data_IF_163576723043
#
_entry.id   IF_163576723043
#
_cell.length_a   1.000
_cell.length_b   1.000
_cell.length_c   1.000
_cell.angle_alpha   90.00
_cell.angle_beta   90.00
_cell.angle_gamma   90.00
#
_symmetry.space_group_name_H-M   'P 1'
#
loop_
_entity.id
_entity.type
_entity.pdbx_description
1 polymer ?
#
# COMPACT_ATOMS: atom_id res chain seq x y z
N UNK A 1 -3.34 15.75 3.12
CA UNK A 1 -3.44 15.92 2.31
C UNK A 1 -5.23 15.84 1.85
N UNK A 2 -5.71 15.69 2.94
CA UNK A 2 -7.50 15.32 3.14
C UNK A 2 -8.46 16.62 2.75
N UNK A 3 -7.73 17.54 3.22
CA UNK A 3 -8.17 18.97 2.93
C UNK A 3 -8.58 19.29 1.33
N UNK A 4 -7.65 18.40 0.38
CA UNK A 4 -8.79 18.78 -0.97
C UNK A 4 -9.91 17.68 -1.03
N UNK A 5 -9.94 17.06 -0.66
CA UNK A 5 -11.01 16.18 -0.91
C UNK A 5 -12.67 17.06 -0.21
N UNK A 6 -12.40 17.61 0.74
CA UNK A 6 -13.30 18.77 1.46
C UNK A 6 -13.75 20.08 0.67
N UNK A 7 -14.70 19.82 -0.25
CA UNK A 7 -15.10 20.59 -1.04
C UNK A 7 -15.43 22.47 -0.58
N UNK A 8 -15.74 22.44 0.31
CA UNK A 8 -15.83 24.14 1.31
C UNK A 8 -14.89 24.44 1.31
N UNK A 9 -13.43 23.98 1.96
CA UNK A 9 -12.17 23.83 1.91
C UNK A 9 -11.22 24.36 0.71
N UNK A 10 -11.44 23.45 -0.45
CA UNK A 10 -10.71 23.90 -1.16
C UNK A 10 -11.69 23.25 -2.54
N UNK A 11 -12.34 24.56 -2.54
CA UNK A 11 -12.89 25.15 -3.52
C UNK A 11 -12.29 25.90 -4.69
N UNK A 12 -12.47 25.16 -6.03
CA UNK A 12 -11.45 26.76 -7.14
C UNK A 12 -12.89 27.90 -7.24
N UNK A 13 -12.40 28.69 -6.17
CA UNK A 13 -13.34 30.12 -6.24
C UNK A 13 -12.68 30.91 -7.45
N UNK A 14 -13.52 31.64 -7.79
CA UNK A 14 -13.24 32.75 -8.52
C UNK A 14 -12.95 34.24 -7.46
N UNK A 15 -12.89 34.23 -6.72
CA UNK A 15 -12.11 35.03 -5.55
C UNK A 15 -10.58 34.97 -5.88
N UNK A 16 -10.19 36.15 -6.41
CA UNK A 16 -8.64 35.86 -6.73
C UNK A 16 -7.70 35.66 -6.33
N UNK A 17 -7.84 35.77 -4.74
CA UNK A 17 -7.15 36.08 -3.30
C UNK A 17 -7.52 34.03 -2.93
N UNK A 18 -8.33 33.45 -3.27
CA UNK A 18 -8.32 32.00 -2.63
C UNK A 18 -7.42 31.42 -3.71
N UNK A 19 -8.05 31.36 -4.96
CA UNK A 19 -7.35 31.13 -6.31
C UNK A 19 -5.89 30.66 -5.84
N UNK A 20 -5.31 31.96 -5.70
CA UNK A 20 -3.73 32.48 -5.93
C UNK A 20 -3.03 32.04 -4.52
N UNK A 21 -3.84 30.94 -3.70
CA UNK A 21 -3.46 30.67 -2.30
C UNK A 21 -3.23 29.61 -2.77
N UNK A 22 -4.54 29.40 -3.60
CA UNK A 22 -4.46 27.38 -3.70
C UNK A 22 -3.40 26.74 -5.27
N UNK A 23 -3.01 28.06 -6.19
CA UNK A 23 -2.22 27.89 -6.97
C UNK A 23 -0.69 27.63 -6.57
N UNK A 24 -0.59 28.13 -4.86
CA UNK A 24 0.56 28.20 -4.52
C UNK A 24 0.65 27.22 -3.55
N UNK A 25 -0.18 26.47 -2.54
CA UNK A 25 -0.13 25.26 -2.42
C UNK A 25 0.19 24.10 -3.45
N UNK A 26 -0.49 23.89 -4.43
CA UNK A 26 -0.45 23.15 -5.60
C UNK A 26 0.95 23.28 -5.95
N UNK A 27 1.95 24.59 -6.52
CA UNK A 27 2.97 24.55 -6.79
C UNK A 27 3.74 23.81 -5.98
N UNK A 28 3.51 24.17 -4.32
CA UNK A 28 4.60 23.40 -3.73
C UNK A 28 4.63 21.76 -3.66
N UNK A 29 3.12 21.28 -3.57
CA UNK A 29 2.62 19.77 -3.88
C UNK A 29 3.33 19.10 -4.89
N UNK A 30 3.95 19.60 -5.85
CA UNK A 30 3.98 18.95 -6.78
C UNK A 30 5.53 19.62 -7.00
N UNK A 31 6.03 20.47 -6.32
CA UNK A 31 7.71 20.73 -6.28
C UNK A 31 8.12 19.64 -5.27
N UNK A 32 6.86 19.35 -3.95
CA UNK A 32 7.11 17.98 -2.77
C UNK A 32 7.40 16.79 -3.62
N UNK A 33 6.30 16.56 -4.65
CA UNK A 33 6.66 15.28 -5.61
C UNK A 33 7.92 15.16 -6.83
N UNK A 34 8.40 15.89 -6.51
CA UNK A 34 9.50 16.09 -7.83
C UNK A 34 8.86 16.40 -9.14
N UNK A 35 7.46 17.00 -9.39
CA UNK A 35 7.09 17.49 -10.34
C UNK A 35 7.42 18.45 -11.00
N UNK A 36 7.70 18.32 -12.39
CA UNK A 36 8.13 19.52 -13.39
C UNK A 36 7.15 19.98 -14.31
N UNK A 37 6.50 21.15 -13.45
CA UNK A 37 5.54 21.69 -14.03
C UNK A 37 5.46 22.26 -15.65
N UNK A 38 6.83 22.46 -16.30
CA UNK A 38 7.38 23.29 -17.23
C UNK A 38 7.64 21.92 -18.19
N UNK A 39 8.17 21.12 -18.15
CA UNK A 39 8.20 20.32 -18.70
C UNK A 39 7.31 18.91 -18.68
N UNK A 40 6.62 18.84 -17.96
CA UNK A 40 5.65 17.68 -17.16
C UNK A 40 6.27 16.21 -16.58
N UNK A 41 7.41 16.31 -16.67
CA UNK A 41 8.51 15.22 -16.16
C UNK A 41 8.77 15.13 -14.79
N UNK A 42 8.70 13.73 -13.84
CA UNK A 42 9.18 13.75 -12.54
C UNK A 42 10.60 13.64 -12.46
N UNK A 43 11.46 14.65 -12.21
CA UNK A 43 12.40 14.45 -11.50
C UNK A 43 13.15 13.32 -10.41
N UNK A 44 12.47 13.36 -9.73
CA UNK A 44 12.48 11.77 -8.92
C UNK A 44 12.07 10.70 -9.47
N UNK A 45 13.59 9.63 -9.46
CA UNK A 45 13.20 7.95 -9.71
C UNK A 45 12.02 7.55 -9.37
N UNK A 46 11.15 6.44 -9.97
CA UNK A 46 10.09 5.59 -9.42
C UNK A 46 10.17 5.33 -7.49
N UNK A 47 12.18 4.40 -7.83
CA UNK A 47 11.91 3.86 -6.53
C UNK A 47 12.20 5.26 -5.77
N UNK A 48 12.38 6.29 -5.38
CA UNK A 48 12.15 7.72 -4.56
C UNK A 48 11.16 8.03 -4.49
N UNK A 49 10.32 8.30 -5.12
CA UNK A 49 9.39 8.76 -5.39
C UNK A 49 8.42 7.95 -4.53
N UNK A 50 8.24 6.62 -4.79
CA UNK A 50 7.52 5.13 -3.79
C UNK A 50 7.84 5.72 -2.38
N UNK A 51 9.15 5.99 -1.98
CA UNK A 51 9.31 6.26 -0.41
C UNK A 51 9.25 7.41 0.42
N UNK A 52 8.66 8.12 -0.29
CA UNK A 52 8.55 9.41 -0.23
C UNK A 52 7.09 9.41 0.69
N UNK A 53 7.29 10.10 1.58
CA UNK A 53 5.87 10.50 2.78
C UNK A 53 5.16 11.26 1.73
N UNK A 54 5.46 12.07 1.39
CA UNK A 54 5.04 13.20 0.38
C UNK A 54 3.57 12.37 -0.72
N UNK A 55 4.22 11.99 -1.68
CA UNK A 55 3.54 10.65 -2.45
C UNK A 55 2.63 9.59 -1.62
N UNK A 56 2.90 8.87 -0.32
CA UNK A 56 2.24 8.08 -0.14
C UNK A 56 0.97 8.94 1.04
N UNK A 57 0.96 10.20 0.85
CA UNK A 57 0.33 10.93 1.89
C UNK A 57 -0.78 11.01 0.73
N UNK A 58 -0.38 11.70 -0.51
CA UNK A 58 -0.94 11.96 -1.49
C UNK A 58 -1.89 10.86 -2.28
N UNK A 59 -1.47 9.45 -2.43
CA UNK A 59 -1.56 8.27 -3.33
C UNK A 59 -3.30 7.86 -2.30
N UNK A 60 -2.80 8.43 -1.31
CA UNK A 60 -3.93 7.05 0.00
C UNK A 60 -5.41 8.37 0.03
N UNK A 61 -5.11 9.42 -0.50
CA UNK A 61 -5.92 10.64 -0.42
C UNK A 61 -6.29 10.76 -1.91
N UNK A 62 -5.89 10.47 -3.01
CA UNK A 62 -6.66 10.55 -4.38
C UNK A 62 -7.72 10.08 -4.63
N UNK A 63 -8.17 8.92 -4.06
CA UNK A 63 -9.74 8.32 -4.18
C UNK A 63 -11.40 9.52 -3.44
N UNK A 64 -10.46 9.93 -2.59
CA UNK A 64 -11.51 10.66 -1.67
C UNK A 64 -11.21 11.93 -2.50
N UNK A 65 -10.30 12.42 -3.02
CA UNK A 65 -10.29 13.48 -3.65
C UNK A 65 -11.44 13.90 -4.99
N UNK A 66 -11.05 12.72 -5.85
CA UNK A 66 -11.38 12.62 -7.05
C UNK A 66 -13.12 12.06 -6.74
N UNK A 67 -14.04 12.24 -5.79
CA UNK A 67 -14.77 11.25 -5.40
C UNK A 67 -15.84 12.56 -4.91
N UNK A 68 -14.97 13.24 -3.59
CA UNK A 68 -16.05 13.96 -2.87
C UNK A 68 -15.42 15.84 -3.13
N UNK A 69 -14.53 15.85 -4.10
CA UNK A 69 -14.09 17.12 -4.68
C UNK A 69 -13.67 16.99 -6.08
N UNK A 70 -14.66 16.94 -7.24
CA UNK A 70 -14.81 16.82 -8.52
C UNK A 70 -14.02 17.84 -9.32
N UNK A 71 -13.94 19.05 -8.52
CA UNK A 71 -13.53 20.45 -9.41
C UNK A 71 -12.46 20.86 -9.43
N UNK A 72 -11.52 20.38 -7.90
CA UNK A 72 -10.30 20.29 -7.73
C UNK A 72 -9.66 18.68 -8.48
N UNK A 73 -10.09 17.53 -8.08
CA UNK A 73 -9.65 16.67 -9.13
C UNK A 73 -9.90 17.14 -10.66
N UNK A 74 -10.15 17.49 -10.95
CA UNK A 74 -10.49 17.49 -12.78
C UNK A 74 -9.32 18.81 -12.91
N UNK A 75 -9.00 19.93 -12.08
CA UNK A 75 -7.31 20.85 -11.90
C UNK A 75 -6.44 19.83 -11.87
N UNK A 76 -6.15 18.74 -10.95
CA UNK A 76 -5.16 17.91 -10.74
C UNK A 76 -5.07 16.74 -11.66
N UNK A 77 -6.19 16.63 -12.30
CA UNK A 77 -6.04 15.22 -13.33
C UNK A 77 -5.08 14.98 -14.24
N UNK A 78 -4.47 16.27 -15.09
CA UNK A 78 -3.09 15.99 -15.78
C UNK A 78 -2.07 15.43 -14.99
N UNK A 79 -2.06 16.03 -13.96
CA UNK A 79 -0.50 15.57 -13.24
C UNK A 79 -0.79 14.63 -12.51
N UNK A 80 -1.63 13.74 -12.40
CA UNK A 80 -2.38 12.71 -11.57
C UNK A 80 -1.89 11.60 -11.92
N UNK A 81 -2.89 11.71 -13.07
CA UNK A 81 -2.65 10.75 -14.64
C UNK A 81 -0.66 10.23 -14.78
N UNK A 82 -0.08 11.57 -15.03
CA UNK A 82 1.24 11.09 -15.29
C UNK A 82 1.93 10.63 -13.65
N UNK A 83 1.35 10.70 -12.69
CA UNK A 83 1.91 10.68 -11.08
C UNK A 83 1.08 8.47 -11.26
N UNK A 84 -0.23 8.54 -11.72
CA UNK A 84 -0.25 7.10 -11.53
C UNK A 84 0.40 6.20 -12.49
N UNK A 85 0.64 6.67 -13.77
CA UNK A 85 1.59 5.97 -14.61
C UNK A 85 3.15 5.80 -14.45
N UNK A 86 3.16 6.83 -13.92
CA UNK A 86 4.69 6.94 -13.12
C UNK A 86 5.31 6.17 -12.11
N UNK A 87 3.96 6.15 -11.22
CA UNK A 87 4.76 5.12 -9.54
C UNK A 87 4.93 4.28 -9.53
N UNK A 88 4.13 2.75 -10.42
CA UNK A 88 4.56 1.38 -10.57
C UNK A 88 5.73 1.61 -11.77
N UNK A 89 6.22 2.32 -12.44
CA UNK A 89 6.95 2.33 -13.32
C UNK A 89 8.63 1.63 -12.27
N UNK A 90 9.79 0.75 -13.27
CA UNK A 90 10.48 -0.45 -12.85
C UNK A 90 11.48 0.64 -12.28
N UNK A 91 12.60 0.04 -11.30
CA UNK A 91 13.49 1.24 -10.79
C UNK A 91 14.51 1.26 -11.99
N UNK A 92 14.81 0.47 -13.10
CA UNK A 92 15.87 0.87 -14.31
C UNK A 92 15.06 1.83 -15.22
N UNK A 93 13.98 2.07 -15.43
CA UNK A 93 13.05 2.94 -16.62
C UNK A 93 13.33 4.30 -15.60
N UNK A 94 14.28 5.07 -16.88
CA UNK A 94 14.73 6.55 -16.15
C UNK A 94 13.78 7.13 -16.57
N UNK A 95 12.97 7.17 -17.65
CA UNK A 95 12.24 7.99 -18.40
C UNK A 95 10.69 7.01 -18.59
N UNK A 96 9.63 7.05 -18.08
CA UNK A 96 8.64 6.57 -19.09
C UNK A 96 8.44 6.83 -20.44
N UNK A 97 8.32 6.30 -21.32
CA UNK A 97 8.33 6.79 -22.53
C UNK A 97 6.94 6.77 -22.87
N UNK A 98 6.19 8.24 -22.62
CA UNK A 98 4.53 7.82 -22.05
C UNK A 98 3.72 7.60 -23.18
N UNK A 99 4.15 7.20 -24.43
CA UNK A 99 3.54 6.55 -25.45
C UNK A 99 3.93 5.39 -25.86
N UNK A 100 4.41 4.61 -24.65
CA UNK A 100 4.57 3.18 -24.99
C UNK A 100 3.91 2.55 -24.21
N UNK A 101 3.25 1.20 -24.79
CA UNK A 101 2.22 0.73 -24.17
C UNK A 101 2.84 -0.05 -22.53
N UNK A 102 2.29 -0.04 -20.94
CA UNK A 102 3.23 -0.47 -19.81
C UNK A 102 3.04 -1.60 -20.24
N UNK A 103 4.05 -1.95 -19.87
CA UNK A 103 4.77 -3.73 -19.62
C UNK A 103 4.90 -4.18 -18.36
N UNK A 104 4.60 -3.12 -17.78
CA UNK A 104 4.63 -3.42 -16.22
C UNK A 104 3.62 -3.54 -15.31
N UNK A 105 3.79 -3.76 -13.74
CA UNK A 105 2.50 -4.11 -13.09
C UNK A 105 2.55 -3.32 -11.54
N UNK A 106 1.17 -3.34 -11.19
CA UNK A 106 1.85 -2.61 -9.74
C UNK A 106 2.14 -3.15 -8.50
N UNK A 107 3.21 -4.04 -9.10
CA UNK A 107 3.99 -5.14 -8.02
C UNK A 107 4.56 -4.24 -7.36
N UNK A 108 5.69 -3.01 -7.44
CA UNK A 108 6.36 -2.33 -7.00
C UNK A 108 5.68 -1.47 -6.00
N UNK A 109 4.64 -1.30 -5.99
CA UNK A 109 3.88 -0.76 -5.51
C UNK A 109 3.14 -1.33 -3.96
N UNK A 110 3.55 -0.84 -2.31
CA UNK A 110 2.87 -1.26 -1.26
C UNK A 110 1.58 -1.72 -1.03
N UNK A 111 0.93 -2.69 -0.46
CA UNK A 111 -0.28 -2.85 -0.80
C UNK A 111 -1.64 -1.86 -0.14
N UNK A 112 -1.20 -0.66 0.41
CA UNK A 112 -1.99 0.68 0.75
C UNK A 112 -1.95 1.34 -0.20
N UNK A 113 -1.08 1.84 -1.30
CA UNK A 113 -0.98 2.61 -2.17
C UNK A 113 -1.17 1.82 -3.13
N UNK A 114 -1.54 0.61 -3.63
CA UNK A 114 -2.04 -0.39 -4.45
C UNK A 114 -3.82 -0.27 -4.66
N UNK A 115 -3.92 -0.49 -3.35
CA UNK A 115 -5.41 -0.41 -2.77
C UNK A 115 -5.98 0.95 -3.37
N UNK A 116 -5.63 2.28 -3.15
CA UNK A 116 -5.58 3.66 -3.02
C UNK A 116 -5.74 4.11 -4.61
N UNK A 117 -4.81 3.67 -5.03
CA UNK A 117 -4.16 3.55 -6.97
C UNK A 117 -5.44 2.80 -7.76
N UNK A 118 -5.92 1.88 -6.97
CA UNK A 118 -7.09 0.96 -8.06
C UNK A 118 -8.24 1.90 -7.87
N UNK A 119 -8.40 2.36 -6.27
CA UNK A 119 -9.56 3.02 -6.40
C UNK A 119 -9.70 4.06 -6.95
N UNK A 120 -8.53 4.94 -6.83
CA UNK A 120 -8.81 6.19 -7.46
C UNK A 120 -9.01 5.63 -9.14
N UNK A 121 -8.05 4.98 -10.17
CA UNK A 121 -8.64 4.86 -11.08
C UNK A 121 -9.98 4.49 -11.24
N UNK A 122 -10.55 3.18 -10.41
CA UNK A 122 -12.12 3.24 -10.38
C UNK A 122 -12.95 4.53 -10.22
N UNK A 123 -13.27 4.95 -9.47
CA UNK A 123 -13.65 6.50 -9.34
C UNK A 123 -13.53 7.46 -10.65
N UNK A 124 -12.13 7.57 -11.15
CA UNK A 124 -11.57 8.02 -12.83
C UNK A 124 -12.85 7.75 -13.51
N UNK A 125 -12.48 6.12 -13.80
CA UNK A 125 -13.56 5.46 -15.05
C UNK A 125 -15.03 6.19 -14.61
N UNK A 126 -15.05 6.09 -13.41
CA UNK A 126 -16.79 6.28 -13.05
C UNK A 126 -17.86 7.38 -13.28
N UNK A 127 -16.75 8.91 -13.10
CA UNK A 127 -17.42 9.80 -12.65
C UNK A 127 -16.66 10.84 -13.51
N UNK A 128 -15.26 10.66 -14.44
CA UNK A 128 -14.65 12.00 -14.68
C UNK A 128 -14.94 11.19 -16.41
N UNK A 129 -15.29 12.39 -17.43
CA UNK A 129 -14.95 11.81 -19.07
C UNK A 129 -13.72 12.42 -19.18
N UNK A 130 -13.31 10.84 -19.86
CA UNK A 130 -11.67 11.02 -20.36
C UNK A 130 -11.94 10.70 -21.76
N UNK A 131 -12.97 10.78 -22.43
CA UNK A 131 -13.43 10.90 -23.70
C UNK A 131 -12.12 11.24 -24.39
N UNK A 132 -11.75 12.90 -23.79
CA UNK A 132 -10.70 14.14 -24.51
C UNK A 132 -9.57 13.23 -24.94
N UNK A 133 -9.10 13.52 -25.94
CA UNK A 133 -7.48 13.18 -26.87
C UNK A 133 -6.21 13.29 -25.64
N UNK A 134 -7.00 14.58 -25.19
CA UNK A 134 -5.59 14.73 -24.28
C UNK A 134 -5.62 13.98 -22.49
N UNK A 135 -6.90 13.11 -22.52
CA UNK A 135 -6.83 12.33 -21.40
C UNK A 135 -6.70 10.78 -21.77
N UNK A 136 -7.55 10.24 -22.93
CA UNK A 136 -7.78 8.98 -23.30
C UNK A 136 -6.57 7.96 -23.34
N UNK A 137 -5.27 8.50 -23.84
CA UNK A 137 -4.04 7.66 -23.94
C UNK A 137 -3.62 7.58 -22.50
N UNK A 138 -3.73 8.33 -21.48
CA UNK A 138 -2.80 7.96 -20.23
C UNK A 138 -3.88 6.67 -19.53
N UNK A 139 -5.38 7.27 -19.39
CA UNK A 139 -6.21 6.45 -18.84
C UNK A 139 -5.93 4.56 -19.85
N UNK A 140 -5.91 4.74 -20.72
CA UNK A 140 -5.73 3.32 -21.79
C UNK A 140 -4.40 2.41 -21.20
N UNK A 141 -3.33 3.77 -20.60
CA UNK A 141 -2.18 3.33 -20.14
C UNK A 141 -2.53 2.31 -19.00
N UNK A 142 -3.13 3.12 -17.84
CA UNK A 142 -3.78 2.52 -16.63
C UNK A 142 -4.16 1.40 -16.74
N UNK A 143 -5.31 1.11 -17.52
CA UNK A 143 -5.99 0.08 -17.61
C UNK A 143 -4.80 -0.93 -18.06
N UNK A 144 -4.12 -0.86 -19.27
CA UNK A 144 -3.02 -1.78 -19.26
C UNK A 144 -2.81 -2.31 -17.56
N UNK A 145 -1.72 -1.31 -17.40
CA UNK A 145 -0.99 -1.56 -16.05
C UNK A 145 -2.24 -2.54 -15.28
N UNK A 146 -3.77 -2.37 -15.13
CA UNK A 146 -4.42 -3.33 -13.98
C UNK A 146 -4.50 -4.35 -14.82
N UNK A 147 -4.41 -4.33 -16.68
CA UNK A 147 -4.77 -5.70 -16.78
C UNK A 147 -3.00 -6.49 -16.75
N UNK A 148 -1.89 -6.24 -16.74
CA UNK A 148 -0.30 -6.61 -16.48
C UNK A 148 -0.39 -7.04 -14.95
N UNK A 149 -1.25 -6.59 -13.87
CA UNK A 149 -1.23 -7.00 -12.63
C UNK A 149 -1.94 -8.27 -12.14
N UNK A 150 -3.43 -8.30 -13.37
CA UNK A 150 -3.92 -9.37 -13.47
C UNK A 150 -3.41 -10.68 -13.79
N UNK A 151 -2.67 -10.06 -15.01
CA UNK A 151 -2.06 -11.75 -15.87
C UNK A 151 -0.71 -11.97 -14.72
N UNK A 152 0.01 -10.64 -13.96
CA UNK A 152 0.99 -11.60 -13.28
C UNK A 152 0.31 -12.45 -11.63
N UNK A 153 -1.23 -11.74 -11.61
CA UNK A 153 -1.86 -12.59 -10.35
C UNK A 153 -1.93 -14.42 -10.86
N UNK A 154 -2.50 -14.47 -12.44
CA UNK A 154 -2.88 -15.43 -12.95
C UNK A 154 -1.35 -16.57 -12.72
N UNK A 155 -1.41 -17.32 -11.73
CA UNK A 155 -0.49 -18.40 -11.68
C UNK A 155 -0.96 -19.84 -12.59
N UNK A 156 0.42 -19.49 -13.01
CA UNK A 156 0.11 -21.11 -14.21
C UNK A 156 0.93 -22.11 -13.56
N UNK A 157 0.77 -22.77 -12.21
CA UNK A 157 1.58 -24.42 -12.30
C UNK A 157 2.27 -25.04 -13.57
N UNK A 158 3.03 -24.72 -13.76
CA UNK A 158 3.94 -25.65 -14.61
C UNK A 158 3.63 -26.92 -13.73
N UNK A 159 3.11 -28.30 -14.25
CA UNK A 159 3.55 -29.71 -13.91
C UNK A 159 4.99 -29.80 -13.40
N UNK A 160 5.39 -30.07 -12.88
CA UNK A 160 6.81 -30.64 -11.82
C UNK A 160 6.56 -32.06 -12.55
N UNK A 161 7.26 -32.76 -13.30
CA UNK A 161 8.14 -33.51 -13.95
C UNK A 161 8.03 -34.93 -12.83
N UNK A 162 6.91 -35.77 -12.58
CA UNK A 162 6.93 -36.72 -11.38
C UNK A 162 8.51 -37.37 -11.16
N UNK A 163 9.50 -36.68 -11.60
CA UNK A 163 10.74 -37.37 -12.25
C UNK A 163 11.60 -36.70 -11.42
N UNK A 164 11.75 -35.53 -11.08
CA UNK A 164 12.64 -34.55 -9.93
C UNK A 164 12.41 -35.34 -9.01
N UNK A 165 13.26 -36.28 -8.30
CA UNK A 165 13.83 -36.22 -7.27
C UNK A 165 14.60 -35.42 -6.68
N UNK A 166 13.96 -34.42 -5.56
CA UNK A 166 14.14 -33.37 -4.82
C UNK A 166 15.04 -34.55 -3.87
N UNK A 167 16.33 -34.94 -3.45
CA UNK A 167 16.66 -35.69 -2.68
C UNK A 167 16.79 -34.57 -1.07
N UNK A 168 15.75 -35.10 -0.32
CA UNK A 168 15.10 -34.78 0.54
C UNK A 168 16.52 -34.82 1.78
N UNK A 169 16.86 -33.73 2.28
CA UNK A 169 18.23 -33.20 3.63
C UNK A 169 17.57 -34.30 4.47
N UNK A 170 18.67 -35.52 5.05
CA UNK A 170 18.53 -36.66 5.85
C UNK A 170 17.22 -36.46 6.67
N UNK A 171 16.29 -37.08 6.91
CA UNK A 171 15.41 -36.77 8.07
C UNK A 171 15.60 -37.84 9.11
N UNK A 172 16.46 -36.74 9.89
CA UNK A 172 17.02 -37.13 11.47
C UNK A 172 15.95 -37.78 11.58
N UNK A 173 15.62 -39.17 12.29
CA UNK A 173 15.11 -40.14 12.28
C UNK A 173 15.19 -39.66 14.10
N UNK A 174 13.28 -39.20 14.71
CA UNK A 174 13.15 -39.10 16.10
C UNK A 174 13.12 -40.35 16.62
N UNK A 175 14.24 -40.49 17.36
CA UNK A 175 14.58 -42.01 17.95
C UNK A 175 14.97 -41.56 19.54
N UNK A 176 13.59 -41.84 20.15
CA UNK A 176 13.40 -42.26 21.45
C UNK A 176 14.99 -41.64 22.49
N UNK A 177 14.36 -40.72 23.77
CA UNK A 177 14.58 -40.73 24.95
C UNK A 177 14.91 -41.63 25.60
N UNK A 178 15.70 -42.57 25.87
CA UNK A 178 16.29 -43.34 27.29
C UNK A 178 15.81 -42.91 28.53
N UNK A 179 15.39 -43.16 29.74
CA UNK A 179 15.39 -42.69 30.89
C UNK A 179 16.42 -43.25 31.11
N UNK A 180 17.34 -42.31 32.42
CA UNK A 180 18.44 -42.81 33.22
C UNK A 180 18.13 -44.22 34.14
N UNK A 181 19.24 -44.49 34.20
CA UNK A 181 19.82 -45.37 35.52
C UNK A 181 20.84 -45.31 36.11
N UNK A 182 21.16 -44.14 37.07
CA UNK A 182 22.41 -44.55 37.84
C UNK A 182 23.04 -45.43 38.59
N UNK A 183 24.21 -45.54 38.75
CA UNK A 183 25.09 -46.01 40.15
C UNK A 183 25.99 -45.34 40.06
N UNK A 184 26.92 -45.04 41.02
CA UNK A 184 28.25 -43.85 41.37
C UNK A 184 29.00 -44.55 41.48
N UNK A 185 30.86 -43.69 40.98
CA UNK A 185 31.70 -43.49 41.70
C UNK A 185 32.77 -43.10 41.13
N UNK A 186 33.77 -42.09 41.05
CA UNK A 186 35.32 -41.60 41.29
C UNK A 186 36.16 -41.91 40.52
N UNK A 187 36.97 -41.34 40.31
CA UNK A 187 37.81 -39.80 41.05
C UNK A 187 38.92 -39.38 39.65
N UNK A 188 39.10 -38.22 39.51
CA UNK A 188 40.34 -38.18 39.24
C UNK A 188 40.35 -36.88 37.79
N UNK A 189 40.31 -35.38 37.79
CA UNK A 189 41.15 -34.63 37.58
C UNK A 189 41.57 -34.46 36.14
N UNK A 190 40.62 -33.38 35.48
CA UNK A 190 41.70 -31.58 35.28
C UNK A 190 40.77 -30.66 34.68
N UNK A 191 40.88 -29.67 35.06
CA UNK A 191 41.00 -28.26 34.97
C UNK A 191 39.66 -27.48 33.71
N UNK A 192 39.09 -26.65 34.16
CA UNK A 192 38.58 -25.19 33.56
C UNK A 192 37.13 -25.04 33.16
N UNK A 193 36.64 -24.49 33.81
CA UNK A 193 35.99 -23.39 32.89
C UNK A 193 34.49 -23.48 32.30
N UNK A 194 33.41 -23.56 33.10
CA UNK A 194 31.80 -23.89 32.93
C UNK A 194 31.63 -21.98 32.59
N UNK A 195 31.12 -21.34 31.57
CA UNK A 195 30.69 -20.18 31.77
C UNK A 195 29.22 -20.22 32.51
N UNK A 196 28.47 -19.17 32.93
CA UNK A 196 27.13 -18.98 33.89
C UNK A 196 25.74 -19.44 32.99
N UNK A 197 24.91 -20.26 33.35
CA UNK A 197 23.34 -20.11 32.62
C UNK A 197 22.79 -18.40 33.46
N UNK A 198 22.20 -17.80 32.12
CA UNK A 198 21.43 -16.67 31.95
C UNK A 198 20.76 -16.66 33.36
N UNK A 199 20.31 -15.53 34.05
CA UNK A 199 19.47 -15.09 35.05
C UNK A 199 17.54 -16.02 34.95
N UNK A 200 17.27 -16.33 35.90
CA UNK A 200 15.60 -16.48 36.42
C UNK A 200 15.33 -15.01 36.62
N UNK A 201 14.92 -14.39 35.92
CA UNK A 201 13.70 -13.00 36.10
C UNK A 201 12.39 -13.50 35.64
N UNK A 202 11.76 -13.64 37.13
CA UNK A 202 9.91 -13.58 37.53
C UNK A 202 10.01 -12.45 37.78
N UNK A 203 8.98 -11.62 37.36
CA UNK A 203 8.16 -10.62 38.32
C UNK A 203 8.13 -9.37 37.12
N UNK A 204 8.12 -9.02 36.17
CA UNK A 204 7.36 -7.64 35.57
C UNK A 204 6.38 -7.81 34.55
N UNK A 205 5.22 -8.55 34.70
CA UNK A 205 4.48 -8.37 33.45
C UNK A 205 3.03 -8.21 33.52
N UNK A 206 2.69 -8.45 35.04
CA UNK A 206 0.95 -8.16 35.64
C UNK A 206 0.24 -6.54 35.68
N UNK A 207 1.15 -5.79 34.88
CA UNK A 207 0.98 -4.67 35.08
C UNK A 207 0.58 -4.12 33.64
N UNK A 208 0.22 -4.33 32.69
CA UNK A 208 -0.24 -3.84 31.19
C UNK A 208 -1.17 -4.82 30.66
N UNK A 209 -1.91 -5.37 31.38
CA UNK A 209 -3.42 -6.42 30.51
C UNK A 209 -4.42 -5.59 31.11
N UNK A 210 -4.39 -4.83 32.43
CA UNK A 210 -5.29 -3.99 32.92
C UNK A 210 -6.13 -2.65 32.24
N UNK A 211 -5.79 -2.39 31.23
CA UNK A 211 -5.38 -0.86 30.91
C UNK A 211 -6.06 -1.42 28.95
N UNK A 212 -6.01 -2.49 28.44
CA UNK A 212 -6.83 -2.31 27.24
C UNK A 212 -7.57 -3.10 26.96
N UNK A 213 -8.39 -3.66 27.89
CA UNK A 213 -9.97 -4.33 27.90
C UNK A 213 -10.83 -3.31 28.66
N UNK A 214 -11.16 -2.43 28.94
CA UNK A 214 -12.14 -1.72 29.62
C UNK A 214 -12.74 -0.84 28.82
N UNK A 215 -13.05 -0.34 27.47
CA UNK A 215 -13.37 0.69 26.84
C UNK A 215 -14.04 0.12 25.64
N UNK A 216 -14.96 -1.07 25.55
CA UNK A 216 -15.99 -1.66 25.05
C UNK A 216 -16.84 -2.71 25.38
N UNK A 217 -17.95 -1.54 25.62
CA UNK A 217 -19.21 -2.50 26.12
C UNK A 217 -19.55 -1.48 27.31
N UNK A 218 -20.55 -1.09 27.83
CA UNK A 218 -22.13 -1.37 27.23
C UNK A 218 -22.92 0.02 27.33
N UNK A 219 -24.01 0.41 26.52
CA UNK A 219 -25.26 0.57 27.10
C UNK A 219 -25.84 0.81 25.85
N UNK A 220 -26.88 0.15 25.44
CA UNK A 220 -28.51 0.47 25.58
C UNK A 220 -28.87 1.39 24.54
N UNK A 221 -29.51 1.22 23.26
CA UNK A 221 -31.50 0.15 23.63
C UNK A 221 -32.12 0.55 22.12
N UNK A 222 -32.99 -1.16 21.83
CA UNK A 222 -33.65 -1.14 20.60
C UNK A 222 -34.91 -0.30 20.60
N UNK A 223 -35.20 0.07 19.33
CA UNK A 223 -36.22 0.25 18.80
C UNK A 223 -36.91 -0.42 17.32
N UNK A 224 -37.90 -0.68 16.56
CA UNK A 224 -37.76 -2.04 16.04
C UNK A 224 -38.26 -1.75 14.24
N UNK A 225 -38.04 -2.72 13.53
CA UNK A 225 -37.87 -2.45 11.81
C UNK A 225 -39.43 -2.47 11.93
N UNK A 226 -40.28 -1.99 10.73
CA UNK A 226 -41.23 -1.65 10.58
C UNK A 226 -41.15 -2.20 9.00
N UNK A 227 -41.97 -3.79 8.50
CA UNK A 227 -42.52 -4.33 6.83
C UNK A 227 -42.85 -3.37 6.13
N UNK A 228 -42.24 -3.04 4.89
CA UNK A 228 -42.35 -2.07 4.30
C UNK A 228 -42.82 -3.22 3.08
N UNK A 229 -44.13 -2.77 2.80
CA UNK A 229 -45.37 -3.58 1.73
C UNK A 229 -44.98 -3.00 0.70
N UNK A 230 -45.14 -4.01 -0.63
CA UNK A 230 -45.13 -3.91 -2.39
C UNK A 230 -46.62 -3.02 -2.56
N UNK A 231 -46.73 -2.25 -3.40
CA UNK A 231 -47.17 -1.47 -4.27
C UNK A 231 -47.31 -2.58 -5.85
N UNK A 232 -48.56 -2.11 -6.37
CA UNK A 232 -49.31 -3.32 -7.23
C UNK A 232 -48.60 -3.22 -8.74
#
# INVERSE_FOLDING_TARGET
>A
MQFLSRSEQAYPSDEKNVAKKQTIVLRHLYLLLGYNQVERIFQVSPSKLRMSPVFNAFISNLPQLYDQNNLMGMLMLPTSLLLLQYCPCPPHHIIPDFQTHPNYSLWYLEPVARRSWLMSLLVLLYKYHYNEETFAPNVVALIKIVMNTLDAQHHVCRRIPPTVVMGGPPSRSRDVSQPSLGTDERDLGDSSDTPPASPKQSDLRSNLKTSLESCWGEEHSMLPFSRLKKPA
#
